data_IF_651535545043
#
_entry.id   IF_651535545043
#
_cell.length_a   1.000
_cell.length_b   1.000
_cell.length_c   1.000
_cell.angle_alpha   90.00
_cell.angle_beta   90.00
_cell.angle_gamma   90.00
#
_symmetry.space_group_name_H-M   'P 1'
#
loop_
_entity.id
_entity.type
_entity.pdbx_description
1 polymer ?
#
# COMPACT_ATOMS: atom_id res chain seq x y z
N UNK A 1 -21.25 -1.22 -48.67
CA UNK A 1 -20.43 -0.60 -47.59
C UNK A 1 -20.24 -0.92 -46.43
N UNK A 2 -18.81 -1.47 -46.48
CA UNK A 2 -17.90 -1.79 -45.25
C UNK A 2 -17.74 -1.15 -44.22
N UNK A 3 -18.43 -0.55 -43.06
CA UNK A 3 -18.25 0.06 -41.89
C UNK A 3 -16.51 -0.07 -41.61
N UNK A 4 -15.69 0.77 -41.43
CA UNK A 4 -14.32 0.66 -41.69
C UNK A 4 -14.36 0.68 -39.57
N UNK A 5 -13.93 -0.44 -38.96
CA UNK A 5 -14.04 -0.17 -37.58
C UNK A 5 -12.50 0.64 -37.54
N UNK A 6 -12.94 1.66 -36.89
CA UNK A 6 -12.02 2.44 -36.52
C UNK A 6 -11.02 2.06 -35.37
N UNK A 7 -9.96 2.76 -35.88
CA UNK A 7 -8.67 1.71 -34.91
C UNK A 7 -8.92 2.70 -33.93
N UNK A 8 -9.14 1.88 -32.64
CA UNK A 8 -8.72 2.77 -31.12
C UNK A 8 -7.55 3.13 -30.73
N UNK A 9 -7.58 4.38 -30.96
CA UNK A 9 -6.08 4.83 -30.65
C UNK A 9 -5.69 4.58 -29.12
N UNK A 10 -4.94 3.99 -28.30
CA UNK A 10 -4.71 3.41 -27.19
C UNK A 10 -4.57 4.47 -26.06
N UNK A 11 -5.59 4.77 -25.70
CA UNK A 11 -5.31 6.41 -24.41
C UNK A 11 -4.36 5.97 -23.79
N UNK A 12 -3.67 7.36 -23.58
CA UNK A 12 -2.43 7.05 -22.52
C UNK A 12 -2.64 8.13 -21.41
N UNK A 13 -3.92 8.12 -20.93
CA UNK A 13 -4.28 8.72 -19.82
C UNK A 13 -5.57 8.32 -19.30
N UNK A 14 -5.61 8.26 -17.95
CA UNK A 14 -6.71 8.64 -17.15
C UNK A 14 -8.14 8.97 -17.27
N UNK A 15 -8.89 8.51 -17.29
CA UNK A 15 -10.40 9.23 -17.53
C UNK A 15 -10.54 9.68 -15.50
N UNK A 16 -11.01 10.79 -15.37
CA UNK A 16 -11.44 11.58 -14.11
C UNK A 16 -12.47 10.41 -12.62
N UNK A 17 -12.88 9.66 -13.58
CA UNK A 17 -13.79 8.70 -12.84
C UNK A 17 -12.33 7.46 -12.74
N UNK A 18 -10.97 6.90 -13.50
CA UNK A 18 -10.64 6.42 -12.67
C UNK A 18 -9.79 6.40 -11.77
N UNK A 19 -9.03 7.92 -11.85
CA UNK A 19 -8.70 8.59 -10.67
C UNK A 19 -9.37 9.09 -9.51
N UNK A 20 -10.32 8.93 -9.30
CA UNK A 20 -11.67 9.07 -8.50
C UNK A 20 -11.48 7.47 -7.47
N UNK A 21 -11.76 6.59 -8.15
CA UNK A 21 -11.68 5.25 -8.22
C UNK A 21 -10.32 4.68 -7.21
N UNK A 22 -9.50 5.32 -7.93
CA UNK A 22 -8.04 4.81 -7.33
C UNK A 22 -7.48 5.54 -6.06
N UNK A 23 -7.93 6.72 -5.94
CA UNK A 23 -7.73 7.44 -5.02
C UNK A 23 -8.47 7.33 -3.59
N UNK A 24 -10.05 6.98 -4.11
CA UNK A 24 -10.62 5.92 -3.03
C UNK A 24 -10.16 4.45 -2.86
N UNK A 25 -9.35 3.66 -3.66
CA UNK A 25 -9.06 2.23 -2.86
C UNK A 25 -7.38 2.84 -1.96
N UNK A 26 -6.83 4.08 -1.95
CA UNK A 26 -5.84 4.11 -1.57
C UNK A 26 -6.42 5.16 -0.49
N UNK A 27 -7.43 5.96 -0.48
CA UNK A 27 -8.08 6.37 1.28
C UNK A 27 -8.85 5.31 1.78
N UNK A 28 -8.85 3.65 1.70
CA UNK A 28 -9.40 2.77 1.92
C UNK A 28 -8.60 1.62 3.01
N UNK A 29 -7.31 2.14 2.32
CA UNK A 29 -6.15 1.48 3.13
C UNK A 29 -5.86 -0.17 2.30
N UNK A 30 -7.16 -0.27 1.17
CA UNK A 30 -6.83 -1.27 0.40
C UNK A 30 -5.33 -1.53 -0.35
N UNK A 31 -4.57 -0.45 -0.50
CA UNK A 31 -3.57 -0.42 -1.36
C UNK A 31 -2.29 -0.18 -0.47
N UNK A 32 -2.50 -0.36 0.49
CA UNK A 32 -1.37 -0.16 1.30
C UNK A 32 -0.04 -0.88 1.02
N UNK A 33 0.25 -1.53 0.38
CA UNK A 33 0.78 -2.64 -0.04
C UNK A 33 2.08 -2.23 -1.38
N UNK A 34 1.31 -0.84 -1.66
CA UNK A 34 2.15 0.31 -2.83
C UNK A 34 2.47 1.11 -1.92
N UNK A 35 2.64 1.43 -1.12
CA UNK A 35 3.03 2.16 -0.49
C UNK A 35 4.81 2.47 0.04
N UNK A 36 5.14 1.05 0.17
CA UNK A 36 6.28 0.61 0.22
C UNK A 36 7.34 0.92 -0.72
N UNK A 37 8.35 1.45 -0.84
CA UNK A 37 9.34 1.13 -1.97
C UNK A 37 9.87 0.10 -2.58
N UNK A 38 9.96 -0.85 -3.33
CA UNK A 38 10.60 -2.14 -3.71
C UNK A 38 11.88 -2.12 -3.36
N UNK A 39 12.82 -3.01 -2.74
CA UNK A 39 13.85 -2.94 -2.71
C UNK A 39 14.96 -2.65 -4.25
N UNK A 40 16.07 -1.88 -3.87
CA UNK A 40 16.92 -1.82 -5.44
C UNK A 40 17.31 -2.20 -5.83
N UNK A 41 17.54 -3.88 -5.18
CA UNK A 41 17.96 -5.27 -5.46
C UNK A 41 17.48 -5.20 -6.88
N UNK A 42 16.50 -4.82 -7.89
CA UNK A 42 15.90 -5.16 -8.69
C UNK A 42 16.15 -3.96 -9.77
N UNK A 43 17.33 -4.85 -10.58
CA UNK A 43 17.36 -4.40 -11.92
C UNK A 43 17.25 -3.20 -12.89
N UNK A 44 18.36 -2.68 -12.63
CA UNK A 44 18.32 -1.55 -13.37
C UNK A 44 18.71 0.23 -12.85
N UNK A 45 19.57 0.19 -11.99
CA UNK A 45 19.81 2.12 -12.10
C UNK A 45 19.17 2.42 -13.36
N UNK A 46 18.42 3.28 -12.57
CA UNK A 46 18.09 4.50 -14.47
C UNK A 46 17.85 5.83 -13.83
N UNK A 47 18.89 6.71 -14.32
CA UNK A 47 18.37 8.09 -13.63
C UNK A 47 17.28 8.74 -14.12
N UNK A 48 16.27 9.37 -13.93
CA UNK A 48 15.25 9.71 -14.60
C UNK A 48 13.80 9.13 -14.70
N UNK A 49 13.38 8.20 -13.84
CA UNK A 49 12.47 7.12 -13.61
C UNK A 49 11.83 7.76 -12.54
N UNK A 50 12.19 8.42 -11.61
CA UNK A 50 11.69 9.40 -10.44
C UNK A 50 11.37 8.37 -8.98
N UNK A 51 12.69 7.18 -9.26
CA UNK A 51 13.00 6.34 -8.44
C UNK A 51 14.37 6.20 -7.87
N UNK A 52 14.56 6.63 -6.54
CA UNK A 52 16.03 6.60 -6.42
C UNK A 52 16.35 5.43 -6.13
N UNK A 53 17.20 5.34 -7.00
CA UNK A 53 18.02 3.53 -6.64
C UNK A 53 19.36 3.85 -5.84
N UNK A 54 20.17 2.58 -5.45
CA UNK A 54 21.43 2.96 -4.67
C UNK A 54 22.75 3.79 -5.33
N UNK A 55 22.67 4.05 -6.29
CA UNK A 55 23.93 4.74 -7.02
C UNK A 55 23.36 6.18 -7.24
N UNK A 56 22.21 6.37 -6.98
CA UNK A 56 21.50 7.66 -6.74
C UNK A 56 21.20 8.67 -5.67
N UNK A 57 21.21 9.70 -5.76
CA UNK A 57 20.75 10.78 -4.41
C UNK A 57 19.86 11.37 -4.42
N UNK A 58 19.20 11.34 -5.57
CA UNK A 58 17.57 11.52 -5.87
C UNK A 58 17.37 11.43 -6.93
N UNK A 59 15.96 11.70 -7.53
CA UNK A 59 15.61 11.20 -9.17
C UNK A 59 14.63 12.06 -9.33
N UNK A 60 14.47 13.37 -9.94
CA UNK A 60 12.96 14.25 -9.96
C UNK A 60 12.76 14.10 -11.61
N UNK A 61 12.97 12.76 -12.23
CA UNK A 61 12.20 12.32 -13.78
C UNK A 61 13.60 12.73 -14.30
N UNK A 62 12.47 13.15 -15.95
CA UNK A 62 13.68 13.69 -17.31
C UNK A 62 14.50 15.16 -16.87
N UNK A 63 15.18 15.26 -17.33
CA UNK A 63 16.24 16.05 -17.71
C UNK A 63 15.64 18.01 -17.46
N UNK A 64 14.30 17.71 -18.23
CA UNK A 64 13.48 19.30 -18.22
C UNK A 64 12.48 19.10 -17.00
N UNK A 65 12.26 17.83 -16.49
CA UNK A 65 11.22 18.44 -14.73
C UNK A 65 12.58 18.48 -13.62
N UNK A 66 13.81 18.00 -13.87
CA UNK A 66 15.12 18.45 -12.97
C UNK A 66 15.46 19.88 -13.01
N UNK A 67 15.29 20.73 -13.96
CA UNK A 67 15.61 22.13 -14.17
C UNK A 67 14.46 22.69 -13.38
N UNK A 68 13.57 22.40 -13.06
CA UNK A 68 12.51 22.79 -12.53
C UNK A 68 12.15 22.83 -10.52
N UNK A 69 13.19 21.40 -10.57
CA UNK A 69 13.24 21.03 -8.90
C UNK A 69 14.61 21.93 -8.37
N UNK A 70 14.49 21.92 -6.95
CA UNK A 70 15.43 22.97 -6.65
C UNK A 70 16.85 22.16 -5.83
N UNK A 71 15.96 20.76 -5.58
CA UNK A 71 17.18 20.08 -5.00
C UNK A 71 17.80 18.96 -5.50
N UNK A 72 17.45 18.74 -6.74
CA UNK A 72 17.73 17.45 -7.59
C UNK A 72 18.48 17.78 -9.15
N UNK A 73 19.05 17.64 -9.80
CA UNK A 73 20.09 17.27 -10.34
C UNK A 73 19.64 16.44 -11.81
N UNK A 74 19.85 16.42 -13.25
CA UNK A 74 19.28 15.71 -14.30
C UNK A 74 20.55 14.57 -13.95
N UNK A 75 21.37 14.51 -13.44
CA UNK A 75 22.58 13.32 -13.29
C UNK A 75 22.04 12.72 -11.72
N UNK A 76 21.08 12.92 -11.41
CA UNK A 76 20.41 11.88 -10.44
C UNK A 76 21.12 12.20 -8.95
N UNK A 77 21.51 13.99 -8.86
CA UNK A 77 22.87 13.83 -7.51
C UNK A 77 22.17 15.31 -6.70
N UNK A 78 21.99 15.52 -5.74
CA UNK A 78 21.95 16.59 -5.03
C UNK A 78 22.27 17.50 -5.33
N UNK A 79 21.60 18.58 -5.70
CA UNK A 79 22.43 20.48 -5.80
C UNK A 79 23.26 20.69 -4.77
N UNK A 80 24.00 22.15 -4.79
CA UNK A 80 24.30 22.45 -3.82
C UNK A 80 23.27 22.79 -2.70
N UNK A 81 24.09 22.50 -1.33
CA UNK A 81 22.87 22.72 -0.32
C UNK A 81 21.64 22.01 0.33
N UNK A 82 21.58 20.99 -0.98
CA UNK A 82 20.44 19.95 -0.75
C UNK A 82 20.96 19.02 0.26
N UNK A 83 19.65 18.52 1.12
CA UNK A 83 20.39 17.67 2.28
C UNK A 83 19.22 15.92 1.89
N UNK A 84 17.90 16.11 1.26
CA UNK A 84 17.40 15.48 0.22
C UNK A 84 16.90 16.43 -1.18
N UNK A 85 16.31 15.44 -1.98
CA UNK A 85 15.46 16.01 -3.24
C UNK A 85 14.23 15.22 -2.87
N UNK A 86 13.66 13.68 -2.58
CA UNK A 86 12.40 13.44 -2.61
C UNK A 86 12.05 12.51 -1.30
N UNK A 87 10.77 12.66 -1.48
CA UNK A 87 10.34 11.80 -0.33
C UNK A 87 9.46 12.48 0.90
N UNK A 88 8.25 12.31 1.71
CA UNK A 88 7.55 13.01 3.12
C UNK A 88 8.38 12.95 3.82
N UNK A 89 9.84 12.85 4.09
CA UNK A 89 10.45 13.41 5.35
C UNK A 89 11.67 14.52 4.70
N UNK A 90 11.50 14.96 3.22
CA UNK A 90 12.18 16.13 2.70
C UNK A 90 10.87 17.22 2.77
N UNK A 91 11.67 18.41 3.13
CA UNK A 91 10.91 19.63 2.67
C UNK A 91 11.84 20.50 2.29
N UNK A 92 11.56 21.51 1.19
CA UNK A 92 12.69 22.62 0.90
C UNK A 92 13.75 22.45 0.93
N UNK A 93 14.29 21.18 0.16
CA UNK A 93 15.49 20.52 0.33
C UNK A 93 15.92 20.14 1.39
N UNK A 94 15.71 19.94 2.84
CA UNK A 94 16.34 20.18 3.91
C UNK A 94 15.21 18.65 4.70
N UNK A 95 15.71 17.73 5.03
CA UNK A 95 15.46 16.64 6.39
C UNK A 95 14.48 17.39 6.80
N UNK A 96 13.57 16.45 7.27
CA UNK A 96 12.62 17.14 8.41
C UNK A 96 13.15 16.27 9.79
N UNK A 97 13.17 16.62 10.85
CA UNK A 97 13.65 16.04 12.21
C UNK A 97 13.08 15.20 12.24
N UNK A 98 14.05 14.43 13.44
CA UNK A 98 13.89 13.11 13.93
C UNK A 98 12.84 13.44 14.61
N UNK A 99 11.88 12.17 14.83
CA UNK A 99 10.49 12.14 15.33
C UNK A 99 8.89 12.67 14.82
N UNK A 100 9.51 13.46 13.54
CA UNK A 100 8.03 13.84 12.56
C UNK A 100 7.19 12.60 12.28
N UNK A 101 6.04 12.24 12.47
CA UNK A 101 5.42 11.41 11.93
C UNK A 101 5.36 11.48 10.25
N UNK A 102 5.58 10.51 9.24
CA UNK A 102 5.77 10.34 8.20
C UNK A 102 4.62 9.44 7.68
N UNK A 103 3.60 8.60 8.14
CA UNK A 103 2.82 7.52 8.16
C UNK A 103 2.37 7.48 9.53
N UNK A 104 0.82 7.56 9.04
CA UNK A 104 0.10 7.70 10.59
C UNK A 104 -0.65 5.85 10.22
N UNK A 105 -0.97 5.37 11.29
CA UNK A 105 -1.44 4.12 11.44
C UNK A 105 -2.85 3.57 10.71
N UNK A 106 -3.37 2.81 9.80
CA UNK A 106 -4.51 2.33 9.46
C UNK A 106 -5.29 1.52 10.53
N UNK A 107 -4.82 0.66 11.35
CA UNK A 107 -5.82 0.15 12.24
C UNK A 107 -4.50 0.35 14.09
N UNK A 108 -5.20 -0.01 14.66
CA UNK A 108 -4.60 -0.02 16.43
C UNK A 108 -3.50 -1.17 16.48
N UNK A 109 -3.35 -1.81 15.23
CA UNK A 109 -2.18 -3.28 15.23
C UNK A 109 -0.86 -3.03 14.20
N UNK A 110 -1.21 -1.44 13.28
CA UNK A 110 -0.27 -0.97 12.46
C UNK A 110 0.53 0.23 13.59
N UNK A 111 1.67 0.17 13.59
CA UNK A 111 2.59 1.53 13.92
C UNK A 111 2.98 2.72 13.17
N UNK A 112 2.79 3.63 14.08
CA UNK A 112 3.31 5.10 13.28
C UNK A 112 4.84 5.24 13.11
N UNK A 113 5.44 5.25 11.71
CA UNK A 113 6.74 6.02 11.58
C UNK A 113 6.94 7.08 11.52
N UNK A 114 7.75 7.28 11.76
CA UNK A 114 8.53 8.82 11.86
C UNK A 114 9.71 8.65 11.12
N UNK A 115 10.21 10.18 10.59
CA UNK A 115 11.05 10.91 10.09
C UNK A 115 12.22 10.44 10.74
N UNK A 116 13.24 9.62 10.07
CA UNK A 116 14.78 9.81 10.95
C UNK A 116 15.10 10.53 11.22
N UNK A 117 15.51 12.00 10.44
CA UNK A 117 16.55 13.16 10.60
C UNK A 117 17.53 12.61 9.31
N UNK A 118 17.53 11.64 8.84
CA UNK A 118 18.81 11.24 8.43
C UNK A 118 18.30 11.03 6.65
N UNK A 119 17.01 10.87 6.52
CA UNK A 119 16.58 10.21 4.84
C UNK A 119 15.08 11.46 5.03
N UNK A 120 15.10 11.59 3.35
CA UNK A 120 13.83 12.11 2.86
C UNK A 120 13.23 11.24 2.82
N UNK A 121 13.01 10.02 2.83
CA UNK A 121 12.33 8.93 2.71
C UNK A 121 11.47 8.96 4.40
N UNK A 122 9.97 7.97 4.27
CA UNK A 122 9.84 7.62 5.57
C UNK A 122 10.52 6.18 5.63
N UNK A 123 10.55 5.42 6.85
CA UNK A 123 11.02 4.37 7.08
C UNK A 123 10.43 3.24 6.82
N UNK A 124 10.54 1.89 6.59
CA UNK A 124 10.01 0.70 6.55
C UNK A 124 8.76 0.41 7.09
N UNK A 125 7.55 0.63 6.79
CA UNK A 125 6.47 -0.03 7.43
C UNK A 125 6.05 -0.96 8.35
N UNK A 126 6.11 -0.74 9.46
CA UNK A 126 5.86 -1.84 11.04
C UNK A 126 4.81 -2.04 11.62
N UNK A 127 4.14 -2.79 11.70
CA UNK A 127 3.13 -3.52 12.71
C UNK A 127 3.77 -4.21 13.87
N UNK A 128 2.60 -4.51 14.81
CA UNK A 128 2.08 -5.19 15.73
C UNK A 128 2.45 -6.55 15.63
N UNK A 129 3.35 -7.48 16.01
CA UNK A 129 3.54 -8.85 15.78
C UNK A 129 2.10 -9.37 16.43
N UNK A 130 1.69 -10.16 15.11
CA UNK A 130 0.62 -11.41 14.91
C UNK A 130 0.36 -12.28 15.73
N UNK A 131 -0.93 -11.94 15.91
CA UNK A 131 -1.25 -12.36 17.71
C UNK A 131 -1.75 -11.49 19.16
N UNK A 132 -1.18 -10.35 18.50
CA UNK A 132 -1.00 -9.21 19.80
C UNK A 132 -2.68 -9.23 19.85
N UNK A 133 -3.03 -8.99 21.11
CA UNK A 133 -4.43 -8.42 21.32
C UNK A 133 -4.68 -7.77 20.76
N UNK A 134 -5.85 -7.16 20.25
CA UNK A 134 -6.70 -6.19 19.80
C UNK A 134 -8.12 -6.13 20.34
N UNK A 135 -9.03 -4.78 19.94
CA UNK A 135 -10.28 -4.40 20.39
C UNK A 135 -10.67 -4.77 21.56
N UNK A 136 -9.97 -4.51 22.52
CA UNK A 136 -10.05 -4.54 23.95
C UNK A 136 -10.24 -6.21 24.89
N UNK A 137 -9.26 -6.74 23.46
CA UNK A 137 -8.17 -8.24 23.73
C UNK A 137 -9.88 -9.41 23.38
N UNK A 138 -10.58 -8.60 22.56
CA UNK A 138 -11.65 -9.49 21.90
C UNK A 138 -11.00 -10.22 20.47
N UNK A 139 -10.05 -9.56 20.02
CA UNK A 139 -9.75 -10.14 18.32
C UNK A 139 -8.30 -10.15 18.63
N UNK A 140 -7.54 -10.76 17.37
CA UNK A 140 -5.97 -10.54 17.19
C UNK A 140 -5.76 -9.49 16.26
N UNK A 141 -4.35 -8.82 16.09
CA UNK A 141 -3.31 -8.26 15.24
C UNK A 141 -3.32 -10.24 14.06
N UNK A 142 -3.23 -9.51 13.17
CA UNK A 142 -3.02 -10.29 11.93
C UNK A 142 -2.65 -9.48 10.75
N UNK A 143 -1.26 -9.15 10.02
CA UNK A 143 -1.46 -8.96 8.97
C UNK A 143 -1.59 -6.90 9.35
N UNK A 144 -1.31 -6.22 10.14
CA UNK A 144 -1.69 -4.83 10.20
C UNK A 144 -2.71 -4.48 10.61
N UNK A 145 -3.71 -5.54 10.33
CA UNK A 145 -5.05 -5.47 10.84
C UNK A 145 -5.57 -5.82 11.99
N UNK A 146 -6.09 -5.15 12.96
CA UNK A 146 -7.04 -6.04 14.05
C UNK A 146 -8.55 -7.07 13.44
N UNK A 147 -8.27 -8.09 13.54
CA UNK A 147 -8.92 -9.02 12.73
C UNK A 147 -10.91 -9.47 13.56
N UNK A 148 -11.46 -8.58 12.79
CA UNK A 148 -12.72 -8.14 13.64
C UNK A 148 -13.77 -8.74 12.41
N UNK A 149 -14.93 -10.07 12.70
CA UNK A 149 -15.19 -10.66 11.69
C UNK A 149 -16.81 -9.32 11.37
N UNK A 150 -16.96 -8.55 11.95
CA UNK A 150 -18.25 -7.44 11.85
C UNK A 150 -17.44 -6.60 10.58
N UNK A 151 -16.30 -5.99 10.87
CA UNK A 151 -15.42 -5.17 10.61
C UNK A 151 -15.10 -5.65 8.94
N UNK A 152 -15.42 -6.78 8.69
CA UNK A 152 -14.70 -7.60 7.60
C UNK A 152 -16.68 -7.78 6.57
N UNK A 153 -16.95 -8.33 7.75
CA UNK A 153 -18.97 -8.01 6.90
C UNK A 153 -19.17 -6.97 6.40
N UNK A 154 -19.01 -5.41 7.42
CA UNK A 154 -19.46 -4.77 6.82
C UNK A 154 -18.68 -3.33 5.64
N UNK A 155 -17.38 -4.32 5.59
CA UNK A 155 -16.84 -4.15 4.22
C UNK A 155 -17.88 -4.50 3.02
N UNK A 156 -17.77 -5.99 3.09
CA UNK A 156 -18.15 -6.34 2.06
C UNK A 156 -20.07 -6.61 1.82
N UNK A 157 -20.62 -6.76 2.99
CA UNK A 157 -21.93 -6.13 2.19
C UNK A 157 -23.32 -4.64 3.09
N UNK A 158 -22.26 -4.13 3.57
CA UNK A 158 -22.32 -2.96 3.77
C UNK A 158 -22.63 -2.31 5.34
N UNK A 159 -22.75 -1.38 5.70
CA UNK A 159 -22.62 -0.83 7.14
C UNK A 159 -23.37 -1.22 8.33
N UNK A 160 -24.48 -2.03 7.88
CA UNK A 160 -25.28 -2.24 9.18
C UNK A 160 -24.94 -4.05 8.94
N UNK A 161 -24.09 -4.93 8.31
CA UNK A 161 -23.58 -6.26 8.20
C UNK A 161 -22.64 -6.46 9.42
N UNK A 162 -22.87 -7.07 9.81
CA UNK A 162 -22.65 -8.36 11.23
C UNK A 162 -21.61 -9.99 11.17
N UNK A 163 -20.66 -10.05 11.83
CA UNK A 163 -20.42 -11.53 11.38
C UNK A 163 -21.48 -12.54 12.06
N UNK A 164 -22.03 -14.19 11.81
CA UNK A 164 -22.55 -15.20 11.58
C UNK A 164 -22.34 -15.74 13.26
N UNK A 165 -23.21 -16.16 13.64
CA UNK A 165 -22.96 -17.00 14.85
C UNK A 165 -21.66 -18.21 14.68
N UNK A 166 -21.13 -17.93 15.46
CA UNK A 166 -19.80 -19.90 15.41
C UNK A 166 -20.21 -20.81 14.45
N UNK A 167 -21.78 -21.23 14.79
CA UNK A 167 -22.53 -22.66 14.32
C UNK A 167 -22.51 -22.33 12.62
N UNK A 168 -22.86 -20.47 12.25
CA UNK A 168 -22.26 -21.38 10.38
C UNK A 168 -21.31 -21.76 10.57
N UNK A 169 -20.18 -21.05 10.99
CA UNK A 169 -18.34 -21.50 10.60
C UNK A 169 -18.79 -22.76 10.76
N UNK A 170 -18.94 -23.48 12.09
CA UNK A 170 -18.65 -25.05 12.71
C UNK A 170 -19.28 -25.93 11.69
N UNK A 171 -20.60 -25.48 11.24
CA UNK A 171 -21.51 -26.32 10.34
C UNK A 171 -20.97 -26.11 8.78
N UNK A 172 -21.13 -25.06 8.02
CA UNK A 172 -21.10 -24.51 6.89
C UNK A 172 -19.56 -24.51 6.66
N UNK A 173 -18.72 -24.50 7.26
CA UNK A 173 -17.15 -24.67 6.72
C UNK A 173 -16.49 -25.88 6.75
N UNK A 174 -17.28 -27.08 7.73
CA UNK A 174 -16.85 -28.43 7.52
C UNK A 174 -17.79 -29.25 6.58
N UNK A 175 -18.85 -28.78 5.29
CA UNK A 175 -19.04 -29.13 4.25
C UNK A 175 -18.57 -29.44 2.95
N UNK A 176 -17.20 -27.86 2.77
CA UNK A 176 -16.08 -28.01 2.30
C UNK A 176 -16.73 -27.89 0.75
N UNK A 177 -17.94 -27.17 0.41
CA UNK A 177 -18.12 -26.65 -0.98
C UNK A 177 -17.65 -25.45 -0.98
N UNK A 178 -18.43 -24.97 -2.39
CA UNK A 178 -18.25 -23.17 -3.07
C UNK A 178 -18.86 -21.74 -1.97
N UNK A 179 -19.60 -22.58 -0.62
CA UNK A 179 -19.93 -21.55 0.22
C UNK A 179 -19.56 -22.03 1.44
N UNK A 180 -18.87 -22.79 2.07
CA UNK A 180 -18.27 -23.12 3.40
C UNK A 180 -16.69 -23.88 2.99
N UNK A 181 -15.89 -23.68 3.03
CA UNK A 181 -14.35 -24.50 3.36
C UNK A 181 -13.12 -23.45 3.58
N UNK A 182 -12.06 -24.21 3.89
CA UNK A 182 -11.07 -23.97 4.75
C UNK A 182 -9.81 -23.49 3.34
N UNK A 183 -10.30 -23.53 2.34
CA UNK A 183 -9.41 -23.15 0.81
C UNK A 183 -9.65 -24.06 -0.31
N UNK A 184 -9.45 -23.38 -1.17
CA UNK A 184 -9.43 -24.53 -2.97
C UNK A 184 -7.72 -24.91 -3.39
N UNK A 185 -7.95 -26.02 -3.55
CA UNK A 185 -6.26 -26.69 -3.92
C UNK A 185 -6.85 -27.62 -4.46
N UNK A 186 -6.00 -28.04 -5.94
CA UNK A 186 -6.60 -29.30 -6.46
C UNK A 186 -7.43 -29.21 -7.68
N UNK A 187 -8.23 -28.35 -7.25
CA UNK A 187 -9.71 -27.77 -8.29
C UNK A 187 -10.49 -28.69 -7.21
N UNK A 188 -10.43 -28.21 -5.58
CA UNK A 188 -11.42 -29.77 -4.79
C UNK A 188 -11.30 -27.69 -3.83
N UNK A 189 -12.94 -28.15 -2.96
CA UNK A 189 -12.61 -27.44 -1.55
C UNK A 189 -12.20 -27.85 -0.52
N UNK A 190 -11.50 -27.63 0.60
CA UNK A 190 -10.74 -28.31 0.93
C UNK A 190 -11.81 -28.56 2.22
N UNK A 191 -12.36 -29.11 3.05
CA UNK A 191 -13.12 -28.98 4.29
C UNK A 191 -12.21 -28.79 5.70
N UNK A 192 -13.06 -27.72 6.30
CA UNK A 192 -12.68 -27.32 7.39
C UNK A 192 -11.95 -28.58 8.35
N UNK A 193 -11.26 -28.26 9.35
CA UNK A 193 -11.67 -29.06 10.45
C UNK A 193 -12.29 -28.78 11.71
N UNK A 194 -13.24 -29.80 12.53
CA UNK A 194 -13.66 -29.63 13.90
C UNK A 194 -12.89 -29.05 14.79
N UNK A 195 -13.03 -27.57 15.40
CA UNK A 195 -12.19 -27.21 16.28
C UNK A 195 -13.08 -26.70 17.19
#
# INVERSE_FOLDING_TARGET
MRDEHGSASAATKFSDCSIDRYARLISSGSADCLLNYPSPDIIFSLCGNKLVDPAEQCDCGNAEECKADPCCGPECMLKKDAQCGSGICCKDCKLIKKGRPCRIPVSECDLTEYCSGVSGTCPSDFYSLDGTPCNDGQSVCYNKTCYDPNRHCRQLFGKTAKGASPTCFSQGNTIGDRFGNCGYENRKFRKCNER
#
